data_IF_615789639364
#
_entry.id   IF_615789639364
#
_cell.length_a   1.000
_cell.length_b   1.000
_cell.length_c   1.000
_cell.angle_alpha   90.00
_cell.angle_beta   90.00
_cell.angle_gamma   90.00
#
_symmetry.space_group_name_H-M   'P 1'
#
loop_
_entity.id
_entity.type
_entity.pdbx_description
1 polymer ?
#
# COMPACT_ATOMS: atom_id res chain seq x y z
N UNK A 1 -4.89 18.62 7.79
CA UNK A 1 -3.36 18.05 7.64
C UNK A 1 -3.21 17.00 9.02
N UNK A 2 -3.57 16.08 9.28
CA UNK A 2 -3.45 15.29 10.60
C UNK A 2 -1.82 15.31 10.66
N UNK A 3 -1.93 14.99 11.90
CA UNK A 3 -0.48 14.22 12.78
C UNK A 3 -0.54 13.30 12.85
N UNK A 4 0.57 12.27 13.27
CA UNK A 4 1.13 10.87 13.95
C UNK A 4 0.31 11.12 15.37
N UNK A 5 0.55 12.38 16.10
CA UNK A 5 -0.57 12.20 17.44
C UNK A 5 -1.95 12.38 17.28
N UNK A 6 -2.11 12.37 16.17
CA UNK A 6 -3.72 12.46 15.86
C UNK A 6 -4.22 11.38 15.98
N UNK A 7 -3.38 10.48 14.68
CA UNK A 7 -3.69 8.84 15.01
C UNK A 7 -3.98 8.46 16.29
N UNK A 8 -2.40 8.16 16.79
CA UNK A 8 -2.36 7.63 17.78
C UNK A 8 -3.40 8.02 19.53
N UNK A 9 -3.80 9.42 19.24
CA UNK A 9 -4.65 9.75 20.36
C UNK A 9 -5.78 9.17 19.89
N UNK A 10 -6.37 8.89 18.38
CA UNK A 10 -7.18 8.43 18.35
C UNK A 10 -7.40 6.97 18.17
N UNK A 11 -6.41 6.39 18.19
CA UNK A 11 -5.92 4.52 18.25
C UNK A 11 -6.44 4.49 19.85
N UNK A 12 -6.19 5.38 20.98
CA UNK A 12 -6.39 5.21 22.27
C UNK A 12 -7.55 5.47 22.52
N UNK A 13 -8.15 6.36 22.11
CA UNK A 13 -9.64 6.38 22.10
C UNK A 13 -10.58 5.33 21.86
N UNK A 14 -10.29 4.84 20.56
CA UNK A 14 -11.08 3.49 20.30
C UNK A 14 -10.84 2.05 21.07
N UNK A 15 -9.58 2.36 21.75
CA UNK A 15 -9.45 1.51 23.13
C UNK A 15 -10.10 1.69 24.57
N UNK A 16 -9.94 3.20 24.26
CA UNK A 16 -10.83 3.72 25.73
C UNK A 16 -11.74 3.42 25.58
N UNK A 17 -13.30 3.70 24.70
CA UNK A 17 -14.08 3.83 24.51
C UNK A 17 -14.95 2.49 24.66
N UNK A 18 -14.54 1.11 24.53
CA UNK A 18 -14.24 -0.09 25.27
C UNK A 18 -13.86 -0.09 26.58
N UNK A 19 -14.31 0.78 27.46
CA UNK A 19 -14.63 0.99 28.91
C UNK A 19 -13.52 1.63 29.33
N UNK A 20 -12.61 2.06 29.39
CA UNK A 20 -11.62 2.43 30.53
C UNK A 20 -10.56 3.60 29.98
N UNK A 21 -10.94 4.77 30.81
CA UNK A 21 -10.25 6.50 30.58
C UNK A 21 -8.57 5.79 30.87
N UNK A 22 -7.92 6.14 29.65
CA UNK A 22 -6.12 5.94 30.14
C UNK A 22 -5.54 7.54 29.85
N UNK A 23 -4.69 7.46 31.23
CA UNK A 23 -4.01 8.29 31.26
C UNK A 23 -2.59 7.79 30.36
N UNK A 24 -2.58 8.21 29.49
CA UNK A 24 -1.60 7.55 28.36
C UNK A 24 -0.66 8.28 28.93
N UNK A 25 1.01 7.64 29.38
CA UNK A 25 1.87 8.13 29.66
C UNK A 25 2.94 8.61 28.23
N UNK A 26 3.60 9.59 28.08
CA UNK A 26 4.53 10.10 26.73
C UNK A 26 5.17 8.75 26.19
N UNK A 27 5.62 8.05 27.09
CA UNK A 27 6.59 6.89 26.83
C UNK A 27 5.62 5.79 25.67
N UNK A 28 4.37 5.37 26.84
CA UNK A 28 3.62 4.82 25.72
C UNK A 28 2.90 5.15 24.43
N UNK A 29 3.14 7.10 24.35
CA UNK A 29 2.59 7.52 23.24
C UNK A 29 3.80 7.28 22.33
N UNK A 30 5.13 7.26 22.48
CA UNK A 30 6.29 7.12 21.77
C UNK A 30 6.34 5.70 20.88
N UNK A 31 5.63 4.65 22.04
CA UNK A 31 5.85 3.40 21.63
C UNK A 31 4.78 3.13 20.88
N UNK A 32 3.46 3.61 20.43
CA UNK A 32 2.27 3.13 20.23
C UNK A 32 3.10 4.49 18.65
N UNK A 33 3.54 5.32 18.43
CA UNK A 33 3.91 5.55 17.32
C UNK A 33 5.23 5.20 16.24
N UNK A 34 5.59 4.37 17.56
CA UNK A 34 7.00 3.58 16.71
C UNK A 34 6.27 1.68 16.21
N UNK A 35 4.93 1.94 16.71
CA UNK A 35 4.28 0.75 15.93
C UNK A 35 3.16 0.97 14.90
N UNK A 36 2.99 2.52 15.10
CA UNK A 36 2.57 3.16 13.66
C UNK A 36 3.45 3.10 12.57
N UNK A 37 4.96 3.37 12.52
CA UNK A 37 5.55 3.86 11.86
C UNK A 37 6.14 2.11 11.16
N UNK A 38 5.99 1.15 11.84
CA UNK A 38 6.91 -0.36 11.28
C UNK A 38 5.24 -0.59 10.69
N UNK A 39 4.07 -0.11 11.22
CA UNK A 39 3.01 -0.59 10.21
C UNK A 39 2.89 -0.04 8.60
N UNK A 40 3.12 1.21 9.22
CA UNK A 40 3.21 2.06 7.63
C UNK A 40 4.10 1.48 6.71
N UNK A 41 5.45 1.19 7.40
CA UNK A 41 6.11 0.62 6.62
C UNK A 41 6.02 -0.71 6.18
N UNK A 42 5.67 -1.68 7.08
CA UNK A 42 5.12 -2.87 6.72
C UNK A 42 3.86 -2.99 5.44
N UNK A 43 3.25 -1.89 5.23
CA UNK A 43 1.97 -1.62 4.26
C UNK A 43 2.51 -1.15 3.20
N UNK A 44 3.46 -0.24 2.92
CA UNK A 44 4.70 0.26 2.04
C UNK A 44 5.31 -1.15 1.48
N UNK A 45 5.52 -1.92 2.02
CA UNK A 45 6.34 -3.59 1.70
C UNK A 45 5.61 -4.00 0.65
N UNK A 46 4.28 -4.14 0.93
CA UNK A 46 3.02 -5.11 0.04
C UNK A 46 2.55 -4.43 -0.80
N UNK A 47 2.81 -3.41 -1.00
CA UNK A 47 2.64 -2.28 -2.52
C UNK A 47 1.52 -1.65 -1.83
N UNK A 48 1.31 -1.15 -0.64
CA UNK A 48 0.22 -0.40 -0.50
C UNK A 48 0.78 0.84 -0.18
N UNK A 49 0.77 1.74 -1.22
CA UNK A 49 1.63 3.59 -1.44
C UNK A 49 0.60 4.49 -1.18
N UNK A 50 0.53 4.80 0.05
CA UNK A 50 -0.27 6.00 0.60
C UNK A 50 0.21 7.30 0.46
N UNK A 51 1.52 7.23 0.42
CA UNK A 51 2.34 8.88 0.59
C UNK A 51 2.19 8.89 1.93
N UNK A 52 2.30 7.83 3.05
CA UNK A 52 2.68 7.95 4.16
C UNK A 52 4.27 8.92 4.45
N UNK A 53 4.32 9.80 5.40
CA UNK A 53 5.83 9.84 5.13
C UNK A 53 6.63 9.19 6.46
N UNK A 54 7.30 7.92 6.31
CA UNK A 54 8.28 7.42 7.01
C UNK A 54 9.39 8.37 7.39
N UNK A 55 9.54 8.13 8.68
CA UNK A 55 10.77 8.89 9.32
C UNK A 55 11.57 8.15 10.59
N UNK A 56 10.91 6.57 10.48
CA UNK A 56 11.64 5.86 11.34
C UNK A 56 11.79 6.03 12.85
N UNK A 57 13.10 6.33 12.76
CA UNK A 57 13.50 6.36 14.48
C UNK A 57 13.19 7.75 15.09
N UNK A 58 13.52 8.39 13.70
CA UNK A 58 13.62 9.66 14.25
C UNK A 58 11.68 10.47 14.67
N UNK A 59 11.16 9.85 14.37
CA UNK A 59 9.55 10.21 14.22
C UNK A 59 8.83 10.84 15.41
N UNK A 60 8.71 11.92 15.04
CA UNK A 60 8.05 12.59 16.01
C UNK A 60 6.59 12.70 15.84
N UNK A 61 5.33 13.23 17.09
CA UNK A 61 4.15 13.31 17.75
C UNK A 61 3.86 14.20 16.99
N UNK A 62 4.49 15.56 16.49
CA UNK A 62 3.84 16.45 15.90
C UNK A 62 4.34 16.50 13.94
N UNK A 63 4.73 15.54 13.63
CA UNK A 63 5.42 15.35 12.14
C UNK A 63 3.68 14.83 11.85
N UNK A 64 3.58 15.62 10.36
CA UNK A 64 2.44 15.19 9.13
C UNK A 64 2.99 14.07 8.62
N UNK A 65 1.41 13.36 8.95
CA UNK A 65 1.47 12.02 8.45
C UNK A 65 1.91 11.75 6.86
N UNK A 66 0.99 12.59 6.01
CA UNK A 66 0.98 12.59 4.68
C UNK A 66 -0.29 11.54 3.99
N UNK A 67 -0.78 11.00 4.21
CA UNK A 67 -1.91 10.31 3.89
C UNK A 67 -2.96 10.88 3.52
N UNK A 68 -3.66 10.26 2.27
CA UNK A 68 -5.27 10.89 2.19
C UNK A 68 -6.13 11.07 3.56
N UNK A 69 -6.80 11.59 3.55
CA UNK A 69 -8.56 11.74 4.44
C UNK A 69 -9.21 10.65 4.30
N UNK A 70 -9.26 9.78 3.06
CA UNK A 70 -9.70 8.27 3.33
C UNK A 70 -9.42 6.99 4.26
N UNK A 71 -8.03 7.08 4.08
CA UNK A 71 -6.90 6.29 5.05
C UNK A 71 -6.90 5.98 6.03
N UNK A 72 -7.31 7.78 6.53
CA UNK A 72 -7.48 7.84 7.99
C UNK A 72 -7.67 7.05 9.11
N UNK A 73 -9.03 6.79 8.46
CA UNK A 73 -10.02 5.40 9.16
C UNK A 73 -8.83 4.02 9.09
N UNK A 74 -8.77 3.47 8.36
CA UNK A 74 -7.70 2.91 8.33
C UNK A 74 -7.08 2.43 9.02
N UNK A 75 -5.64 3.17 9.12
CA UNK A 75 -4.81 3.46 10.13
C UNK A 75 -4.93 3.39 11.58
N UNK A 76 -5.76 4.52 12.26
CA UNK A 76 -6.23 4.56 13.58
C UNK A 76 -6.84 3.27 13.96
N UNK A 77 -7.86 2.14 13.27
CA UNK A 77 -8.76 1.48 13.99
C UNK A 77 -7.11 0.02 13.73
N UNK A 78 -6.59 0.09 12.64
CA UNK A 78 -6.04 -0.77 12.55
C UNK A 78 -4.70 -0.94 13.64
N UNK A 79 -3.84 0.33 14.14
CA UNK A 79 -3.27 0.58 15.12
C UNK A 79 -3.83 -0.13 16.31
N UNK A 80 -4.96 0.28 16.80
CA UNK A 80 -5.85 0.21 17.93
C UNK A 80 -6.06 -1.44 18.06
N UNK A 81 -6.07 -1.89 17.19
CA UNK A 81 -6.32 -3.58 17.10
C UNK A 81 -4.60 -3.95 17.29
N UNK A 82 -3.77 -3.90 16.95
CA UNK A 82 -2.29 -3.94 17.72
C UNK A 82 -1.87 -3.70 19.02
N UNK A 83 -2.13 -2.37 19.29
CA UNK A 83 -2.05 -2.11 20.56
C UNK A 83 -3.22 -2.76 21.64
N UNK A 84 -4.43 -2.85 21.50
CA UNK A 84 -4.86 -4.10 22.17
C UNK A 84 -4.22 -5.46 22.35
N UNK A 85 -3.86 -5.70 21.60
CA UNK A 85 -3.04 -7.15 21.49
C UNK A 85 -1.87 -7.12 22.39
N UNK A 86 -1.32 -6.04 22.58
CA UNK A 86 -0.24 -5.88 23.27
C UNK A 86 -0.35 -5.19 24.77
N UNK A 87 -1.41 -5.37 25.30
CA UNK A 87 -2.20 -4.28 26.51
C UNK A 87 -2.99 -6.04 27.12
N UNK A 88 -3.13 -6.83 26.42
CA UNK A 88 -3.94 -7.88 26.42
C UNK A 88 -5.24 -7.76 26.48
N UNK A 89 -5.90 -6.25 25.79
CA UNK A 89 -7.35 -5.99 26.27
C UNK A 89 -8.26 -6.12 24.81
N UNK A 90 -9.73 -6.55 25.29
CA UNK A 90 -10.23 -6.92 23.90
C UNK A 90 -10.86 -5.29 23.28
N UNK A 91 -11.06 -5.50 22.12
CA UNK A 91 -11.29 -3.98 20.95
C UNK A 91 -12.60 -4.45 20.92
N UNK A 92 -13.87 -3.39 20.54
CA UNK A 92 -15.07 -3.88 20.67
C UNK A 92 -15.01 -4.53 19.28
N UNK A 93 -16.30 -5.19 18.99
CA UNK A 93 -16.04 -6.21 17.51
C UNK A 93 -16.32 -5.39 16.43
N UNK A 94 -17.19 -3.83 16.46
CA UNK A 94 -17.26 -3.00 15.36
C UNK A 94 -16.19 -2.68 15.09
N UNK A 95 -15.07 -2.15 15.78
CA UNK A 95 -13.76 -1.50 15.42
C UNK A 95 -12.76 -2.54 14.98
N UNK A 96 -12.87 -3.90 14.95
CA UNK A 96 -12.58 -5.14 14.63
C UNK A 96 -12.65 -5.41 13.18
N UNK A 97 -14.49 -5.12 12.85
CA UNK A 97 -14.49 -5.07 11.78
C UNK A 97 -14.62 -4.06 10.47
N UNK A 98 -14.04 -2.74 11.20
CA UNK A 98 -13.83 -1.25 10.30
C UNK A 98 -12.65 -1.38 10.00
N UNK A 99 -11.36 -1.70 10.42
CA UNK A 99 -10.31 -2.13 10.69
C UNK A 99 -10.16 -2.93 9.23
N UNK A 100 -10.57 -4.31 9.71
CA UNK A 100 -10.60 -5.17 8.25
C UNK A 100 -11.26 -4.69 7.06
N UNK A 101 -12.24 -4.16 7.22
CA UNK A 101 -13.09 -3.18 5.70
C UNK A 101 -11.69 -2.18 5.32
N UNK A 102 -11.53 -1.25 6.25
CA UNK A 102 -10.36 -0.57 5.93
C UNK A 102 -9.68 -1.16 5.13
N UNK A 103 -8.65 -1.99 6.07
CA UNK A 103 -7.93 -2.72 5.04
C UNK A 103 -8.06 -2.91 3.86
N UNK A 104 -8.91 -3.56 2.96
CA UNK A 104 -9.32 -4.06 2.10
C UNK A 104 -9.67 -2.88 1.14
N UNK A 105 -10.25 -1.56 1.53
CA UNK A 105 -10.43 -0.95 0.85
C UNK A 105 -8.94 -0.06 0.23
N UNK A 106 -8.16 0.00 0.89
CA UNK A 106 -6.68 0.45 0.82
C UNK A 106 -6.21 -0.80 0.04
N UNK A 107 -6.34 -1.94 -0.64
CA UNK A 107 -5.70 -2.51 -0.96
C UNK A 107 -6.14 -2.84 -2.31
N UNK A 108 -7.62 -2.36 -2.46
CA UNK A 108 -8.58 -2.34 -3.31
C UNK A 108 -8.12 -1.17 -4.21
N UNK A 109 -7.65 -0.10 -3.65
CA UNK A 109 -7.08 1.20 -4.43
C UNK A 109 -6.14 0.98 -4.83
N UNK A 110 -5.01 0.17 -3.69
CA UNK A 110 -3.34 0.22 -4.39
C UNK A 110 -3.65 -1.25 -5.37
N UNK A 111 -4.16 -1.85 -5.62
CA UNK A 111 -4.58 -2.58 -6.43
C UNK A 111 -5.11 -2.12 -8.03
N UNK A 112 -5.22 -0.75 -8.14
CA UNK A 112 -5.98 -0.11 -9.41
C UNK A 112 -5.31 -0.34 -10.75
N UNK A 113 -3.76 -0.64 -10.80
CA UNK A 113 -3.53 -1.36 -12.01
C UNK A 113 -2.88 -2.67 -11.76
N UNK A 114 -4.26 -3.86 -12.02
CA UNK A 114 -3.68 -5.41 -12.29
C UNK A 114 -3.52 -5.11 -13.77
N UNK A 115 -2.52 -5.42 -14.44
CA UNK A 115 -1.54 -4.90 -15.76
C UNK A 115 -2.26 -6.21 -16.78
N UNK A 116 -3.21 -6.51 -17.27
CA UNK A 116 -3.22 -7.84 -18.12
C UNK A 116 -2.12 -8.23 -18.51
N UNK A 117 -1.94 -9.93 -18.20
CA UNK A 117 -0.66 -10.70 -18.47
C UNK A 117 -0.96 -10.49 -20.61
N UNK A 118 0.04 -9.73 -20.68
CA UNK A 118 0.50 -9.95 -22.34
C UNK A 118 0.52 -11.23 -22.77
N UNK A 119 -0.15 -11.50 -24.12
CA UNK A 119 -1.20 -12.49 -24.48
C UNK A 119 1.08 -13.55 -24.60
N UNK A 120 0.96 -14.60 -24.98
CA UNK A 120 2.01 -15.02 -25.18
C UNK A 120 2.69 -15.55 -26.13
N UNK A 121 3.68 -15.15 -26.63
CA UNK A 121 4.48 -14.96 -28.20
C UNK A 121 4.13 -16.10 -28.98
N UNK A 122 3.47 -17.34 -29.23
CA UNK A 122 2.98 -18.06 -29.90
C UNK A 122 1.46 -18.08 -30.04
N UNK A 123 1.21 -16.56 -29.23
CA UNK A 123 -0.46 -16.87 -29.76
C UNK A 123 -1.12 -16.03 -31.42
N UNK A 124 -1.70 -17.17 -31.79
CA UNK A 124 -1.65 -16.20 -33.30
C UNK A 124 -2.73 -14.88 -33.18
N UNK A 125 -2.59 -13.69 -33.85
CA UNK A 125 -3.45 -12.51 -33.85
C UNK A 125 -5.13 -13.20 -34.16
N UNK A 126 -4.78 -14.54 -35.03
CA UNK A 126 -6.42 -14.46 -35.38
C UNK A 126 -7.02 -13.84 -36.79
N UNK A 127 -7.50 -15.02 -37.70
CA UNK A 127 -7.78 -14.28 -39.11
C UNK A 127 -9.13 -12.95 -39.31
N UNK A 128 -9.53 -12.86 -37.98
CA UNK A 128 -10.88 -11.75 -37.75
C UNK A 128 -10.14 -10.24 -36.92
N UNK A 129 -8.85 -10.69 -37.02
CA UNK A 129 -8.72 -9.28 -35.95
C UNK A 129 -7.62 -8.20 -37.05
N UNK A 130 -8.37 -8.14 -38.72
CA UNK A 130 -7.72 -7.08 -39.67
C UNK A 130 -8.16 -5.47 -39.61
N UNK A 131 -7.17 -4.94 -38.81
CA UNK A 131 -7.10 -3.70 -39.14
C UNK A 131 -5.86 -2.55 -39.86
N UNK A 132 -5.59 -3.70 -40.70
CA UNK A 132 -4.32 -2.69 -41.72
C UNK A 132 -3.81 -3.78 -42.24
N UNK A 133 -4.22 -4.46 -43.27
CA UNK A 133 -3.84 -5.46 -44.06
C UNK A 133 -2.65 -5.91 -44.61
N UNK A 134 -1.78 -4.49 -45.04
CA UNK A 134 -0.68 -4.23 -45.59
C UNK A 134 0.67 -4.99 -44.70
N UNK A 135 1.05 -4.06 -43.97
CA UNK A 135 2.35 -4.44 -42.89
C UNK A 135 1.92 -5.55 -41.53
N UNK A 136 1.00 -6.12 -41.52
CA UNK A 136 1.13 -7.23 -39.80
C UNK A 136 1.37 -8.08 -40.36
N UNK A 137 2.51 -8.21 -39.16
CA UNK A 137 2.93 -9.74 -39.10
C UNK A 137 2.21 -10.75 -38.35
N UNK A 138 2.27 -11.73 -38.35
CA UNK A 138 1.21 -12.62 -37.64
C UNK A 138 1.50 -12.72 -36.08
N UNK A 139 2.80 -12.35 -35.32
CA UNK A 139 2.76 -12.66 -34.23
C UNK A 139 3.17 -10.76 -34.12
N UNK A 140 2.73 -10.73 -32.87
CA UNK A 140 3.02 -9.09 -32.36
C UNK A 140 4.48 -8.80 -32.53
N UNK A 141 5.21 -7.75 -33.20
CA UNK A 141 6.58 -7.21 -33.10
C UNK A 141 6.55 -6.23 -31.58
N UNK A 142 6.70 -6.46 -30.69
CA UNK A 142 6.86 -5.27 -29.60
C UNK A 142 7.35 -5.95 -28.35
N UNK A 143 8.60 -5.45 -27.87
CA UNK A 143 9.36 -6.38 -26.49
C UNK A 143 8.66 -4.79 -25.64
N UNK A 144 8.22 -5.26 -24.45
CA UNK A 144 8.83 -5.48 -23.04
C UNK A 144 7.58 -5.33 -22.34
N UNK A 145 8.11 -5.93 -21.15
CA UNK A 145 7.24 -6.26 -19.59
C UNK A 145 7.30 -4.84 -19.31
N UNK A 146 6.59 -4.36 -18.72
CA UNK A 146 6.32 -3.21 -17.83
C UNK A 146 6.95 -3.97 -15.94
N UNK A 147 7.80 -3.98 -15.83
CA UNK A 147 7.73 -4.14 -14.30
C UNK A 147 7.43 -2.46 -14.16
N UNK A 148 6.07 -2.88 -12.71
CA UNK A 148 5.45 -2.17 -12.11
C UNK A 148 6.72 -1.05 -11.06
N UNK A 149 7.84 -0.90 -11.45
CA UNK A 149 9.03 0.11 -10.77
C UNK A 149 9.76 0.35 -11.86
N UNK A 150 10.06 1.64 -12.06
CA UNK A 150 10.60 2.80 -12.68
C UNK A 150 11.89 1.95 -13.45
N UNK A 151 11.95 1.14 -14.64
CA UNK A 151 12.81 1.62 -15.31
C UNK A 151 12.53 0.69 -16.62
N UNK A 152 12.51 1.52 -18.10
CA UNK A 152 13.04 0.37 -18.78
C UNK A 152 14.11 -0.62 -18.80
N UNK A 153 13.73 -1.89 -19.00
CA UNK A 153 14.71 -2.90 -19.06
C UNK A 153 14.99 -3.03 -20.14
N UNK A 154 16.24 -2.32 -20.84
CA UNK A 154 16.96 -2.33 -21.64
C UNK A 154 17.90 -3.90 -22.22
N UNK A 155 17.41 -3.96 -22.73
CA UNK A 155 17.40 -6.11 -23.37
C UNK A 155 19.34 -5.56 -22.80
N UNK A 156 19.72 -6.31 -22.43
CA UNK A 156 21.22 -6.17 -22.19
C UNK A 156 21.52 -7.59 -23.03
N UNK A 157 21.54 -6.67 -24.20
CA UNK A 157 22.41 -7.53 -25.76
C UNK A 157 21.65 -6.63 -26.72
N UNK A 158 22.96 -6.20 -27.57
CA UNK A 158 22.82 -6.12 -28.68
C UNK A 158 22.08 -6.94 -29.48
N UNK A 159 20.81 -6.51 -30.18
CA UNK A 159 20.30 -7.44 -31.06
C UNK A 159 20.79 -7.91 -32.25
N UNK A 160 21.81 -7.15 -32.35
CA UNK A 160 22.65 -6.78 -33.80
C UNK A 160 24.04 -7.03 -33.94
N UNK A 161 25.02 -7.45 -32.98
CA UNK A 161 26.21 -7.51 -33.56
C UNK A 161 26.14 -8.09 -34.72
N UNK A 162 26.88 -7.57 -35.69
CA UNK A 162 27.06 -7.50 -37.71
C UNK A 162 26.23 -7.23 -38.06
N UNK A 163 26.17 -6.44 -38.84
CA UNK A 163 25.61 -5.80 -39.44
C UNK A 163 27.00 -5.17 -40.50
N UNK A 164 27.25 -5.58 -41.40
CA UNK A 164 27.64 -5.23 -42.67
C UNK A 164 26.32 -4.98 -43.62
#
# INVERSE_FOLDING_TARGET
MTTKGDLVNAAYEEIALAGYVFDVTPEERNTALMRLERMAAGWDARGIRLGYNLAGSQASVNDNVGIPDWAEEAFYTNLARRLASTLGKQLHADTIRAATEGYRTLCLVAAQSIPQMQMPRHMPIGLGNRRNTKNQQFFAPVDRVTTTTDALLEPSGDPWPDSN
#
